data_IF_832531023491
#
_entry.id   IF_832531023491
#
_cell.length_a   1.000
_cell.length_b   1.000
_cell.length_c   1.000
_cell.angle_alpha   90.00
_cell.angle_beta   90.00
_cell.angle_gamma   90.00
#
_symmetry.space_group_name_H-M   'P 1'
#
loop_
_entity.id
_entity.type
_entity.pdbx_description
1 polymer ?
#
# COMPACT_ATOMS: atom_id res chain seq x y z
N UNK A 1 1.41 -23.55 3.60
CA UNK A 1 1.87 -22.07 3.17
C UNK A 1 2.59 -21.50 3.34
N UNK A 2 3.93 -21.12 3.82
CA UNK A 2 4.53 -20.27 4.53
C UNK A 2 4.70 -18.61 3.95
N UNK A 3 4.59 -17.85 5.20
CA UNK A 3 4.82 -16.73 4.72
C UNK A 3 6.63 -16.30 4.30
N UNK A 4 6.76 -15.41 3.28
CA UNK A 4 7.79 -15.34 3.31
C UNK A 4 8.69 -14.20 3.81
N UNK A 5 8.30 -13.31 4.61
CA UNK A 5 8.37 -12.68 5.22
C UNK A 5 7.44 -11.77 5.92
N UNK A 6 7.65 -10.68 6.92
CA UNK A 6 6.78 -9.59 7.48
C UNK A 6 7.19 -8.39 6.83
N UNK A 7 6.65 -7.52 6.40
CA UNK A 7 6.34 -6.07 5.80
C UNK A 7 5.69 -5.30 6.56
N UNK A 8 6.60 -4.29 7.49
CA UNK A 8 5.97 -2.93 7.69
C UNK A 8 6.15 -1.71 7.05
N UNK A 9 4.96 -1.30 6.79
CA UNK A 9 4.91 0.42 6.32
C UNK A 9 4.98 0.91 7.16
N UNK A 10 5.58 2.20 7.31
CA UNK A 10 6.00 3.26 8.29
C UNK A 10 6.06 4.65 8.27
N UNK A 11 5.14 5.56 8.99
CA UNK A 11 5.38 6.77 8.95
C UNK A 11 6.51 7.02 9.31
N UNK A 12 6.61 8.20 9.00
CA UNK A 12 8.34 9.15 9.17
C UNK A 12 8.56 8.87 10.64
N UNK A 13 7.55 9.37 11.51
CA UNK A 13 8.11 9.88 12.91
C UNK A 13 8.39 8.20 13.61
N UNK A 14 7.68 7.11 13.38
CA UNK A 14 8.05 6.07 14.07
C UNK A 14 8.79 5.29 13.06
N UNK A 15 9.42 5.48 11.81
CA UNK A 15 10.82 5.19 11.26
C UNK A 15 11.95 5.63 11.77
N UNK A 16 11.55 7.26 12.13
CA UNK A 16 12.66 8.02 12.84
C UNK A 16 13.38 6.96 13.93
N UNK A 17 12.42 6.78 15.01
CA UNK A 17 12.93 6.88 16.02
C UNK A 17 12.79 5.24 16.26
N UNK A 18 12.19 4.40 15.55
CA UNK A 18 13.32 2.96 15.22
C UNK A 18 14.41 2.79 14.80
N UNK A 19 14.80 3.76 13.95
CA UNK A 19 16.12 3.89 13.22
C UNK A 19 17.83 4.65 14.91
N UNK A 20 16.88 5.81 15.34
CA UNK A 20 17.66 6.09 16.41
C UNK A 20 17.69 4.89 17.87
N UNK A 21 16.72 3.63 17.99
CA UNK A 21 17.05 2.85 19.49
C UNK A 21 18.74 2.63 19.05
N UNK A 22 18.87 2.40 20.21
CA UNK A 22 20.78 1.80 20.49
C UNK A 22 20.53 0.39 19.68
N UNK A 23 19.86 0.22 20.31
CA UNK A 23 19.94 -1.96 20.13
C UNK A 23 20.13 -2.15 18.40
N UNK A 24 19.35 -1.19 17.49
CA UNK A 24 18.93 -1.07 15.94
C UNK A 24 20.14 -0.64 15.27
N UNK A 25 20.84 0.58 15.63
CA UNK A 25 22.02 0.98 15.59
C UNK A 25 23.29 -0.25 15.53
N UNK A 26 23.45 -0.53 17.18
CA UNK A 26 24.24 -1.02 17.10
C UNK A 26 24.10 -2.57 16.67
N UNK A 27 23.16 -2.95 15.91
CA UNK A 27 22.66 -4.38 14.69
C UNK A 27 23.41 -4.04 13.72
N UNK A 28 23.14 -2.48 12.84
CA UNK A 28 23.76 -2.17 11.78
C UNK A 28 25.83 -1.87 11.94
N UNK A 29 26.14 -1.67 13.20
CA UNK A 29 27.19 -1.61 13.69
C UNK A 29 28.13 -2.19 13.53
N UNK A 30 27.44 -3.41 14.11
CA UNK A 30 28.15 -5.12 14.43
C UNK A 30 27.71 -5.93 12.63
N UNK A 31 27.19 -5.31 11.87
CA UNK A 31 27.03 -6.13 10.43
C UNK A 31 27.77 -5.49 9.84
N UNK A 32 28.71 -5.00 9.68
CA UNK A 32 29.50 -3.71 9.04
C UNK A 32 28.81 -2.92 7.84
N UNK A 33 27.45 -2.75 8.52
CA UNK A 33 26.83 -1.93 7.27
C UNK A 33 26.88 -0.02 7.74
N UNK A 34 28.18 0.14 9.25
CA UNK A 34 28.68 1.41 9.31
C UNK A 34 28.31 2.50 8.78
N UNK A 35 28.26 2.19 7.32
CA UNK A 35 28.42 4.01 6.13
C UNK A 35 27.13 3.78 5.85
N UNK A 36 25.88 3.02 6.57
CA UNK A 36 24.73 3.26 6.19
C UNK A 36 23.87 4.50 7.50
N UNK A 37 24.95 4.27 8.36
CA UNK A 37 24.92 5.28 9.80
C UNK A 37 25.59 6.72 9.26
N UNK A 38 26.34 6.71 8.19
CA UNK A 38 26.84 8.29 7.88
C UNK A 38 25.32 8.78 6.72
N UNK A 39 25.00 7.93 5.96
CA UNK A 39 24.21 8.44 5.07
C UNK A 39 22.96 8.37 5.49
N UNK A 40 22.49 8.43 6.75
CA UNK A 40 21.48 8.73 7.25
C UNK A 40 20.49 7.31 7.10
N UNK A 41 19.23 8.15 7.46
CA UNK A 41 17.94 6.17 8.03
C UNK A 41 17.98 5.98 6.39
N UNK A 42 18.16 4.87 6.25
CA UNK A 42 17.79 4.50 4.94
C UNK A 42 16.17 4.04 4.61
N UNK A 43 15.82 4.22 3.10
CA UNK A 43 14.12 4.19 3.63
C UNK A 43 13.98 2.79 3.67
N UNK A 44 14.47 1.41 3.32
CA UNK A 44 14.35 0.35 3.90
C UNK A 44 15.32 0.24 4.93
N UNK A 45 14.93 -1.17 6.25
CA UNK A 45 15.94 -0.95 6.38
C UNK A 45 15.19 -2.57 7.06
N UNK A 46 15.77 -3.71 7.30
CA UNK A 46 15.25 -4.87 7.91
C UNK A 46 16.15 -5.38 9.82
N UNK A 47 14.88 -5.38 10.84
CA UNK A 47 15.71 -5.94 12.09
C UNK A 47 14.91 -7.56 12.36
N UNK A 48 15.61 -8.28 13.01
CA UNK A 48 15.20 -9.16 12.68
C UNK A 48 14.48 -9.96 11.75
N UNK A 49 13.22 -10.33 11.85
CA UNK A 49 12.24 -10.90 10.91
C UNK A 49 11.38 -10.05 10.32
N UNK A 50 11.45 -8.62 10.61
CA UNK A 50 10.50 -7.51 9.74
C UNK A 50 11.15 -6.95 8.68
N UNK A 51 11.02 -6.63 7.96
CA UNK A 51 11.01 -5.22 6.89
C UNK A 51 10.51 -4.27 6.96
N UNK A 52 11.07 -3.12 7.96
CA UNK A 52 10.52 -1.61 7.61
C UNK A 52 10.60 -0.90 6.80
N UNK A 53 9.82 -0.43 5.86
CA UNK A 53 9.81 0.33 4.89
C UNK A 53 9.34 1.98 4.75
N UNK A 54 9.94 2.79 5.06
CA UNK A 54 9.47 4.03 5.22
C UNK A 54 8.40 4.47 3.82
N UNK A 55 6.94 4.60 4.44
CA UNK A 55 5.98 5.17 3.57
C UNK A 55 5.68 6.87 3.14
N UNK A 56 6.27 6.92 1.77
CA UNK A 56 6.18 8.22 1.75
C UNK A 56 4.52 8.96 0.79
N UNK A 57 3.98 9.70 1.63
CA UNK A 57 2.74 9.72 0.91
C UNK A 57 2.68 11.13 -0.08
N UNK A 58 2.77 10.92 -1.14
CA UNK A 58 2.92 11.89 -1.87
C UNK A 58 2.06 13.57 -1.85
N UNK A 59 2.62 14.72 -1.87
CA UNK A 59 1.82 15.46 -1.64
C UNK A 59 0.69 15.76 -2.32
N UNK A 60 0.25 15.39 -3.52
CA UNK A 60 -1.43 15.11 -4.14
C UNK A 60 -1.89 14.48 -3.36
N UNK A 61 -1.75 13.32 -3.18
CA UNK A 61 -2.23 12.60 -2.45
C UNK A 61 -2.38 13.15 -1.00
N UNK A 62 -1.35 13.40 0.06
CA UNK A 62 -2.01 14.31 1.22
C UNK A 62 -3.23 15.60 1.16
N UNK A 63 -3.32 15.88 -0.03
CA UNK A 63 -3.93 17.28 -0.11
C UNK A 63 -5.38 16.75 -0.73
N UNK A 64 -5.35 15.68 -1.34
CA UNK A 64 -6.74 14.95 -1.54
C UNK A 64 -7.48 13.90 -0.23
N UNK A 65 -6.42 13.83 0.94
CA UNK A 65 -6.35 13.56 2.18
C UNK A 65 -6.82 14.07 3.38
N UNK A 66 -7.55 15.30 3.35
CA UNK A 66 -7.14 16.32 4.42
C UNK A 66 -6.24 16.60 5.02
N UNK A 67 -4.89 16.78 4.42
CA UNK A 67 -3.87 16.82 4.68
C UNK A 67 -3.44 15.92 5.16
N UNK A 68 -3.56 14.87 5.60
CA UNK A 68 -3.33 13.61 6.49
C UNK A 68 -2.25 12.60 5.56
N UNK A 69 -1.22 11.84 6.25
CA UNK A 69 -1.09 10.88 5.35
C UNK A 69 -1.93 9.60 5.04
N UNK A 70 -1.67 8.30 4.13
CA UNK A 70 -1.79 7.16 4.31
C UNK A 70 -1.70 6.76 5.13
N UNK A 71 -0.51 6.90 5.81
CA UNK A 71 -0.05 6.18 7.18
C UNK A 71 0.01 7.61 7.97
N UNK A 72 0.02 7.58 9.08
CA UNK A 72 0.00 8.68 10.32
C UNK A 72 1.63 8.32 10.53
N UNK A 73 2.35 9.58 10.96
CA UNK A 73 3.54 9.80 11.08
C UNK A 73 4.07 8.94 11.86
N UNK A 74 3.48 8.45 13.38
CA UNK A 74 3.72 7.80 14.34
C UNK A 74 3.01 6.38 14.34
N UNK A 75 2.63 5.77 13.22
CA UNK A 75 2.15 4.59 12.61
C UNK A 75 2.88 3.62 12.26
N UNK A 76 2.66 2.36 12.27
CA UNK A 76 3.31 1.46 11.55
C UNK A 76 1.97 0.36 11.18
N UNK A 77 2.82 -0.10 9.51
CA UNK A 77 1.38 -1.20 9.44
C UNK A 77 2.34 -2.24 9.03
N UNK A 78 1.89 -3.62 9.67
CA UNK A 78 3.03 -5.04 9.48
C UNK A 78 1.86 -5.88 9.00
N UNK A 79 2.23 -6.80 7.82
CA UNK A 79 1.62 -7.48 7.38
C UNK A 79 2.46 -9.03 6.83
N UNK A 80 1.94 -10.14 6.33
CA UNK A 80 2.94 -10.74 6.16
C UNK A 80 2.88 -10.72 4.69
N UNK A 81 4.09 -10.85 3.68
CA UNK A 81 4.18 -11.00 2.32
C UNK A 81 4.22 -12.66 1.60
N UNK A 82 3.96 -12.63 0.54
CA UNK A 82 4.24 -14.54 0.13
C UNK A 82 3.24 -14.98 0.69
N UNK A 83 2.05 -14.84 1.03
CA UNK A 83 1.09 -15.34 1.65
C UNK A 83 -0.08 -15.57 0.14
N UNK A 84 -0.12 -16.39 -0.63
CA UNK A 84 -1.35 -16.75 -1.63
C UNK A 84 -2.40 -16.12 -1.66
N UNK A 85 -3.22 -15.49 -2.63
CA UNK A 85 -4.76 -15.00 -1.97
C UNK A 85 -4.97 -14.22 -1.21
N UNK A 86 -3.90 -13.93 -0.47
CA UNK A 86 -4.20 -13.13 0.73
C UNK A 86 -4.30 -11.80 0.33
N UNK A 87 -3.56 -10.87 -0.31
CA UNK A 87 -4.53 -9.51 -1.02
C UNK A 87 -4.68 -9.55 -2.48
N UNK A 88 -5.57 -9.85 -2.75
CA UNK A 88 -6.43 -9.50 -4.19
C UNK A 88 -7.81 -8.77 -4.51
N UNK A 89 -7.54 -8.52 -5.49
CA UNK A 89 -8.54 -7.85 -6.08
C UNK A 89 -9.77 -8.74 -6.62
N UNK A 90 -10.97 -8.24 -6.76
CA UNK A 90 -12.08 -8.80 -7.80
C UNK A 90 -12.75 -7.38 -8.23
N UNK A 91 -13.39 -8.05 -9.34
CA UNK A 91 -14.48 -6.95 -10.17
C UNK A 91 -15.82 -7.22 -10.51
N UNK A 92 -16.45 -6.33 -10.01
CA UNK A 92 -17.82 -6.48 -10.88
C UNK A 92 -18.27 -6.26 -11.82
N UNK A 93 -19.40 -6.27 -12.34
CA UNK A 93 -19.85 -5.91 -13.79
C UNK A 93 -19.87 -4.58 -13.79
N UNK A 94 -19.80 -3.79 -15.30
CA UNK A 94 -20.29 -2.79 -15.34
C UNK A 94 -21.82 -2.17 -15.17
N UNK A 95 -22.31 -1.03 -14.68
CA UNK A 95 -23.55 -0.67 -14.36
C UNK A 95 -24.34 -0.48 -15.59
N UNK A 96 -24.02 -0.95 -16.36
CA UNK A 96 -24.72 -1.52 -18.36
C UNK A 96 -25.77 -2.26 -18.05
N UNK A 97 -26.82 -1.81 -19.21
CA UNK A 97 -27.71 -2.85 -19.38
C UNK A 97 -27.18 -4.29 -20.07
N UNK A 98 -26.30 -4.20 -21.04
CA UNK A 98 -25.57 -5.04 -22.05
C UNK A 98 -24.83 -5.88 -20.40
N UNK A 99 -24.43 -5.36 -19.82
CA UNK A 99 -23.39 -6.31 -18.83
C UNK A 99 -23.97 -6.48 -17.61
N UNK A 100 -24.88 -6.94 -17.60
CA UNK A 100 -26.53 -7.10 -16.32
C UNK A 100 -25.90 -8.84 -16.09
N UNK A 101 -25.48 -9.55 -15.12
CA UNK A 101 -25.84 -10.94 -14.95
C UNK A 101 -24.18 -11.40 -15.86
N UNK A 102 -23.33 -10.45 -16.33
CA UNK A 102 -22.37 -10.82 -16.67
C UNK A 102 -21.14 -11.04 -15.58
N UNK A 103 -19.71 -11.65 -16.22
CA UNK A 103 -18.54 -11.60 -15.35
C UNK A 103 -18.01 -10.96 -15.28
N UNK A 104 -17.30 -10.21 -14.09
CA UNK A 104 -16.98 -8.61 -13.81
C UNK A 104 -15.60 -8.62 -14.49
N UNK A 105 -15.59 -7.71 -15.39
CA UNK A 105 -14.40 -7.63 -16.11
C UNK A 105 -13.52 -6.36 -15.31
N UNK A 106 -11.97 -6.47 -15.89
CA UNK A 106 -11.10 -5.45 -14.98
C UNK A 106 -11.17 -3.96 -15.28
N UNK A 107 -11.79 -3.52 -16.24
CA UNK A 107 -12.55 -2.35 -17.35
C UNK A 107 -13.08 -2.47 -18.13
N UNK A 108 -13.84 -1.83 -18.48
CA UNK A 108 -14.92 -1.51 -19.49
C UNK A 108 -14.92 -0.01 -19.98
N UNK A 109 -15.23 -0.32 -21.34
CA UNK A 109 -14.71 0.78 -22.49
C UNK A 109 -15.87 0.79 -23.13
N UNK A 110 -17.14 1.34 -23.22
CA UNK A 110 -18.69 1.89 -23.93
C UNK A 110 -18.47 3.32 -24.84
N UNK A 111 -18.69 3.40 -26.23
CA UNK A 111 -18.50 3.86 -26.68
C UNK A 111 -20.41 4.13 -27.34
N UNK A 112 -21.24 5.13 -27.23
CA UNK A 112 -22.21 5.41 -27.72
C UNK A 112 -22.26 6.90 -28.43
N UNK A 113 -23.59 7.33 -29.43
CA UNK A 113 -23.63 8.32 -30.42
C UNK A 113 -24.00 9.18 -29.07
N UNK A 114 -23.43 10.34 -29.80
CA UNK A 114 -24.30 12.15 -29.37
C UNK A 114 -25.53 11.99 -29.84
N UNK A 115 -26.47 12.59 -28.99
CA UNK A 115 -28.03 12.96 -29.52
C UNK A 115 -27.80 13.80 -30.32
N UNK A 116 -27.25 14.90 -30.89
CA UNK A 116 -27.13 15.21 -32.07
C UNK A 116 -26.85 15.01 -34.00
N UNK A 117 -25.75 13.81 -33.66
CA UNK A 117 -25.48 13.36 -34.47
C UNK A 117 -24.62 13.25 -34.69
N UNK A 118 -23.33 14.63 -33.69
CA UNK A 118 -22.04 15.21 -33.99
C UNK A 118 -20.95 14.35 -33.74
N UNK A 119 -21.38 13.44 -32.83
CA UNK A 119 -19.60 12.62 -32.26
C UNK A 119 -20.12 11.53 -31.36
N UNK A 120 -19.61 11.11 -30.52
CA UNK A 120 -19.44 10.01 -29.76
C UNK A 120 -19.12 10.05 -28.25
N UNK A 121 -20.06 9.42 -27.31
CA UNK A 121 -19.55 9.33 -25.71
C UNK A 121 -18.83 8.29 -25.28
N UNK A 122 -17.64 8.34 -25.13
CA UNK A 122 -16.74 7.46 -24.73
C UNK A 122 -16.81 7.52 -22.74
N UNK A 123 -17.34 6.26 -22.01
CA UNK A 123 -17.35 5.71 -21.36
C UNK A 123 -16.10 4.65 -20.56
N UNK A 124 -15.57 4.96 -19.53
CA UNK A 124 -14.85 4.16 -19.34
C UNK A 124 -14.91 3.50 -17.40
N UNK A 125 -15.27 2.87 -17.17
CA UNK A 125 -15.59 2.29 -15.78
C UNK A 125 -14.87 1.14 -14.97
N UNK A 126 -14.55 0.88 -14.00
CA UNK A 126 -13.82 -0.31 -13.39
C UNK A 126 -14.69 -0.27 -12.21
N UNK A 127 -15.04 -1.46 -11.54
CA UNK A 127 -15.73 -1.35 -10.32
C UNK A 127 -14.55 -2.60 -9.19
N UNK A 128 -14.12 -1.97 -8.84
CA UNK A 128 -12.79 -2.80 -8.66
C UNK A 128 -12.64 -2.74 -6.86
N UNK A 129 -13.10 -3.49 -6.06
CA UNK A 129 -12.60 -3.83 -4.90
C UNK A 129 -11.21 -4.84 -4.10
N UNK A 130 -10.30 -4.00 -3.54
CA UNK A 130 -8.65 -4.80 -3.18
C UNK A 130 -9.30 -5.13 -1.50
N UNK A 131 -9.08 -6.47 -1.66
CA UNK A 131 -9.52 -7.08 0.07
C UNK A 131 -8.02 -8.05 0.40
N UNK A 132 -8.34 -7.52 1.63
CA UNK A 132 -7.98 -8.89 2.56
C UNK A 132 -8.38 -9.98 3.00
N UNK A 133 -7.90 -10.80 2.70
CA UNK A 133 -8.88 -12.42 2.65
C UNK A 133 -8.41 -12.80 4.39
N UNK A 134 -7.62 -12.80 5.24
CA UNK A 134 -7.78 -12.79 6.49
C UNK A 134 -7.48 -11.41 7.31
N UNK A 135 -8.00 -10.36 7.73
CA UNK A 135 -7.82 -9.35 7.74
C UNK A 135 -7.38 -9.28 9.29
N UNK A 136 -7.34 -10.26 10.22
CA UNK A 136 -6.71 -10.38 11.52
C UNK A 136 -5.23 -10.72 11.14
N UNK A 137 -4.49 -10.62 10.10
CA UNK A 137 -3.29 -10.52 10.09
C UNK A 137 -2.49 -9.34 9.62
N UNK A 138 -3.33 -8.00 9.47
CA UNK A 138 -3.38 -6.85 9.51
C UNK A 138 -2.95 -6.30 10.47
N UNK A 139 -1.68 -5.52 11.18
CA UNK A 139 -1.38 -5.09 12.53
C UNK A 139 -0.86 -3.76 12.83
N UNK A 140 -1.43 -2.92 13.57
CA UNK A 140 -1.25 -1.32 13.40
C UNK A 140 -0.13 -1.17 14.70
N UNK A 141 1.40 -0.52 14.64
CA UNK A 141 2.01 -0.46 15.57
C UNK A 141 1.68 1.31 15.73
N UNK A 142 1.58 1.52 16.70
CA UNK A 142 1.99 3.11 17.18
C UNK A 142 3.36 3.50 18.46
N UNK A 143 3.84 4.60 18.48
CA UNK A 143 4.35 5.29 18.91
C UNK A 143 4.09 5.97 19.68
N UNK A 144 3.88 6.38 21.15
CA UNK A 144 3.13 7.05 21.84
C UNK A 144 4.30 8.38 22.13
#
# INVERSE_FOLDING_TARGET
MAYGHIHSMCGRDFHDALWDQKEVRETFLADNEGYRLRDGAPDVFTIGKVTFERYRTGKKATAANNGAGFIAANEARCFPVGVAGLFITRFAPADLEETVNTIGLPRYAHQYAMANGKGRHLDAQMNAISLCTKPGVLRTLTIN
#
